data_IF_587825616683
#
_entry.id   IF_587825616683
#
_cell.length_a   1.000
_cell.length_b   1.000
_cell.length_c   1.000
_cell.angle_alpha   90.00
_cell.angle_beta   90.00
_cell.angle_gamma   90.00
#
_symmetry.space_group_name_H-M   'P 1'
#
loop_
_entity.id
_entity.type
_entity.pdbx_description
1 polymer ?
#
# COMPACT_ATOMS: atom_id res chain seq x y z
N UNK A 1 -3.36 37.59 5.73
CA UNK A 1 -3.51 36.61 4.89
C UNK A 1 -2.70 34.85 5.67
N UNK A 2 -3.16 34.48 5.63
CA UNK A 2 -2.21 32.88 6.15
C UNK A 2 -2.10 32.48 5.12
N UNK A 3 -0.53 32.14 4.76
CA UNK A 3 -0.60 31.27 3.66
C UNK A 3 -1.09 29.83 3.89
N UNK A 4 -1.98 29.38 2.64
CA UNK A 4 -2.52 28.20 2.14
C UNK A 4 -1.17 27.25 2.64
N UNK A 5 -1.34 25.78 3.39
CA UNK A 5 -0.31 24.75 3.31
C UNK A 5 -0.30 24.41 1.99
N UNK A 6 0.98 24.44 1.36
CA UNK A 6 1.40 23.79 0.45
C UNK A 6 1.28 22.51 0.67
N UNK A 7 0.46 21.54 0.36
CA UNK A 7 0.29 20.06 0.09
C UNK A 7 1.66 19.78 -0.27
N UNK A 8 2.30 18.52 0.33
CA UNK A 8 3.66 18.50 -0.68
C UNK A 8 3.17 18.07 -1.71
N UNK A 9 4.10 17.79 -2.82
CA UNK A 9 4.26 18.02 -4.21
C UNK A 9 4.30 16.24 -3.86
N UNK A 10 3.42 15.26 -3.97
CA UNK A 10 3.88 13.85 -4.26
C UNK A 10 3.10 13.74 -5.19
N UNK A 11 3.93 12.56 -5.81
CA UNK A 11 2.69 12.20 -7.59
C UNK A 11 3.42 12.48 -8.26
N UNK A 12 4.38 12.35 -9.42
CA UNK A 12 4.84 11.96 -10.72
C UNK A 12 5.51 10.25 -10.92
N UNK A 13 4.89 9.59 -11.10
CA UNK A 13 5.54 8.21 -11.13
C UNK A 13 4.90 7.45 -10.41
N UNK A 14 3.81 7.02 -9.85
CA UNK A 14 3.09 6.18 -9.03
C UNK A 14 1.93 6.08 -9.62
N UNK A 15 1.07 5.05 -9.80
CA UNK A 15 -0.37 4.32 -9.83
C UNK A 15 -1.11 5.55 -8.99
N UNK A 16 -2.25 6.22 -9.27
CA UNK A 16 -2.78 7.44 -8.63
C UNK A 16 -3.52 6.66 -7.27
N UNK A 17 -4.38 5.41 -8.38
CA UNK A 17 -5.13 4.23 -7.27
C UNK A 17 -4.26 3.89 -6.53
N UNK A 18 -2.96 3.41 -6.68
CA UNK A 18 -2.27 2.18 -5.86
C UNK A 18 -2.52 3.09 -4.35
N UNK A 19 -2.27 1.92 -3.17
CA UNK A 19 -2.39 2.36 -1.76
C UNK A 19 -1.07 3.14 -1.08
N UNK A 20 -1.36 3.73 -0.20
CA UNK A 20 -0.15 3.94 0.48
C UNK A 20 1.05 2.72 0.76
N UNK A 21 1.19 2.63 1.78
CA UNK A 21 1.82 1.70 2.75
C UNK A 21 1.18 0.12 2.07
N UNK A 22 2.47 -0.94 1.38
CA UNK A 22 2.17 -2.19 0.90
C UNK A 22 3.21 -3.13 1.44
N UNK A 23 3.22 -4.25 1.60
CA UNK A 23 4.67 -4.98 1.96
C UNK A 23 4.82 -4.95 3.85
N UNK A 24 3.49 -5.20 4.27
CA UNK A 24 3.83 -4.89 5.55
C UNK A 24 4.15 -6.02 6.46
N UNK A 25 5.52 -5.34 7.10
CA UNK A 25 5.60 -6.52 8.37
C UNK A 25 6.50 -5.89 9.61
N UNK A 26 6.38 -6.75 10.60
CA UNK A 26 6.83 -6.31 11.92
C UNK A 26 8.34 -6.33 12.02
N UNK A 27 9.28 -5.50 12.93
CA UNK A 27 10.36 -5.33 13.20
C UNK A 27 10.36 -5.34 14.62
N UNK A 28 11.21 -6.05 15.33
CA UNK A 28 11.36 -6.09 16.94
C UNK A 28 12.91 -5.56 17.14
N UNK A 29 12.46 -4.16 17.43
CA UNK A 29 13.57 -3.15 17.92
C UNK A 29 13.53 -2.79 19.33
N UNK A 30 14.50 -2.70 20.33
CA UNK A 30 14.76 -2.28 20.94
C UNK A 30 15.41 -0.66 21.02
N UNK A 31 14.17 0.07 22.30
CA UNK A 31 14.64 1.53 22.59
C UNK A 31 16.08 1.57 23.44
N UNK A 32 16.77 2.09 23.28
CA UNK A 32 17.86 1.98 24.33
C UNK A 32 18.02 3.32 24.57
N UNK A 33 18.85 3.65 25.74
CA UNK A 33 19.01 5.14 26.65
C UNK A 33 20.66 4.97 26.40
N UNK A 34 21.37 5.88 26.12
CA UNK A 34 22.81 5.83 26.44
C UNK A 34 23.01 6.36 27.93
N UNK A 35 24.11 5.97 28.39
CA UNK A 35 24.39 6.63 29.84
C UNK A 35 24.94 7.88 29.67
N UNK A 36 25.04 8.27 28.56
CA UNK A 36 25.71 10.04 28.38
C UNK A 36 24.60 11.28 27.89
N UNK A 37 23.11 10.74 28.60
CA UNK A 37 22.16 12.05 27.80
C UNK A 37 22.13 11.76 26.49
N UNK A 38 23.03 10.87 25.47
CA UNK A 38 22.54 11.33 24.34
C UNK A 38 20.80 10.68 23.87
N UNK A 39 20.08 10.98 22.91
CA UNK A 39 19.08 10.65 22.58
C UNK A 39 18.74 9.06 22.47
N UNK A 40 17.44 8.90 22.77
CA UNK A 40 17.64 6.94 22.61
C UNK A 40 17.42 7.09 21.13
N UNK A 41 17.93 5.74 20.72
CA UNK A 41 18.20 4.84 19.72
C UNK A 41 17.05 3.53 19.61
N UNK A 42 16.57 2.93 18.43
CA UNK A 42 16.19 1.96 18.13
C UNK A 42 17.28 1.60 17.42
N UNK A 43 17.72 -0.42 18.08
CA UNK A 43 18.37 -1.14 17.36
C UNK A 43 17.23 -2.86 16.96
N UNK A 44 17.76 -3.19 16.12
CA UNK A 44 16.90 -4.63 16.29
C UNK A 44 17.78 -5.54 17.34
N UNK A 45 17.80 -6.72 17.45
CA UNK A 45 18.40 -7.07 18.51
C UNK A 45 19.31 -8.54 17.89
N UNK A 46 20.05 -8.66 17.70
CA UNK A 46 21.30 -9.41 17.31
C UNK A 46 20.63 -11.13 16.78
N UNK A 47 20.81 -11.55 15.65
CA UNK A 47 20.43 -13.08 15.49
C UNK A 47 20.34 -14.02 16.63
N UNK A 48 21.86 -14.29 17.12
CA UNK A 48 21.78 -14.92 18.43
C UNK A 48 21.19 -14.83 19.42
N UNK A 49 20.81 -13.65 19.98
CA UNK A 49 19.75 -13.78 20.65
C UNK A 49 18.32 -13.18 20.79
N UNK A 50 17.61 -13.66 19.33
CA UNK A 50 16.30 -13.51 19.18
C UNK A 50 15.27 -14.69 19.84
N UNK A 51 15.72 -15.52 20.30
CA UNK A 51 14.88 -16.65 21.44
C UNK A 51 14.85 -16.10 22.50
N UNK A 52 15.68 -14.55 22.71
CA UNK A 52 15.49 -14.44 24.16
C UNK A 52 13.85 -13.42 24.09
N UNK A 53 13.14 -13.95 25.31
CA UNK A 53 11.79 -13.03 25.59
C UNK A 53 12.04 -11.49 26.15
N UNK A 54 10.60 -10.69 25.68
CA UNK A 54 10.70 -9.28 25.89
C UNK A 54 11.38 -9.15 27.85
N UNK A 55 10.45 -9.93 28.62
CA UNK A 55 11.25 -9.47 29.82
C UNK A 55 12.51 -10.09 30.37
N UNK A 56 13.15 -10.52 29.74
CA UNK A 56 14.91 -11.17 29.12
C UNK A 56 15.02 -9.85 28.16
N UNK A 57 14.77 -8.86 28.09
CA UNK A 57 15.29 -7.99 27.51
C UNK A 57 15.55 -6.32 27.75
N UNK A 58 13.98 -6.01 28.60
CA UNK A 58 13.48 -4.86 29.01
C UNK A 58 14.23 -4.33 30.58
N UNK A 59 14.51 -3.38 30.47
CA UNK A 59 15.59 -2.92 31.70
C UNK A 59 17.10 -3.82 31.67
N UNK A 60 17.64 -4.54 31.00
CA UNK A 60 18.71 -4.53 30.87
C UNK A 60 19.88 -3.83 30.46
N UNK A 61 20.99 -4.31 30.73
CA UNK A 61 22.15 -3.41 30.36
C UNK A 61 22.68 -4.24 28.84
N UNK A 62 22.85 -3.81 27.98
CA UNK A 62 23.61 -3.47 26.54
C UNK A 62 24.35 -3.03 25.69
N UNK A 63 25.38 -3.91 24.88
CA UNK A 63 26.15 -3.28 24.20
C UNK A 63 25.47 -3.27 22.60
N UNK A 64 25.78 -2.00 22.06
CA UNK A 64 25.23 -2.50 20.60
C UNK A 64 26.17 -1.45 19.41
N UNK A 65 25.71 -1.02 18.35
CA UNK A 65 26.37 -0.01 17.46
C UNK A 65 25.05 0.39 16.32
N UNK A 66 26.02 0.48 15.16
CA UNK A 66 24.68 1.25 14.56
C UNK A 66 23.29 0.12 14.13
N UNK A 67 23.89 -0.98 13.85
CA UNK A 67 23.07 -1.85 12.94
C UNK A 67 22.37 -2.62 14.16
N UNK A 68 22.69 -3.05 15.73
CA UNK A 68 22.46 -3.80 16.07
C UNK A 68 22.62 -3.93 17.97
N UNK A 69 22.05 -4.72 18.56
CA UNK A 69 22.09 -4.49 20.09
C UNK A 69 22.33 -6.00 20.73
N UNK A 70 23.11 -6.11 21.66
CA UNK A 70 23.40 -7.30 22.69
C UNK A 70 22.94 -7.48 23.56
N UNK A 71 22.07 -7.88 24.45
CA UNK A 71 22.16 -7.57 25.84
C UNK A 71 23.21 -8.57 26.60
N UNK A 72 23.94 -7.57 27.61
CA UNK A 72 25.38 -8.04 28.19
C UNK A 72 24.74 -8.87 29.49
N UNK A 73 23.88 -8.56 30.15
CA UNK A 73 23.62 -9.05 31.73
C UNK A 73 23.35 -11.02 31.28
N UNK A 74 23.91 -11.43 31.88
CA UNK A 74 23.28 -13.00 32.00
C UNK A 74 23.67 -13.75 30.62
N UNK A 75 23.79 -12.91 29.38
CA UNK A 75 24.15 -13.70 28.25
C UNK A 75 25.81 -13.85 28.11
N UNK A 76 26.33 -15.12 27.04
CA UNK A 76 27.49 -14.83 26.79
C UNK A 76 27.73 -14.46 25.08
N UNK A 77 28.27 -13.10 25.61
CA UNK A 77 28.62 -12.47 24.00
C UNK A 77 30.55 -13.24 23.61
N UNK A 78 30.66 -13.42 22.38
CA UNK A 78 31.39 -13.62 22.07
C UNK A 78 32.31 -12.61 21.66
N UNK A 79 33.79 -12.63 22.09
CA UNK A 79 34.91 -11.48 21.87
C UNK A 79 34.83 -10.65 20.22
N UNK A 80 34.53 -11.51 19.53
CA UNK A 80 34.21 -10.78 18.13
C UNK A 80 32.99 -10.13 17.99
N UNK A 81 32.03 -10.21 18.91
CA UNK A 81 30.65 -9.12 18.99
C UNK A 81 30.89 -8.68 19.82
N UNK A 82 31.75 -8.53 20.92
CA UNK A 82 31.57 -7.33 21.60
C UNK A 82 32.87 -5.98 21.06
N UNK A 83 33.80 -6.59 20.51
CA UNK A 83 34.79 -5.59 20.01
C UNK A 83 34.06 -4.92 18.75
N UNK A 84 32.65 -5.45 17.83
CA UNK A 84 31.87 -4.66 16.62
C UNK A 84 31.10 -3.45 17.53
N UNK A 85 31.08 -3.91 19.20
CA UNK A 85 29.80 -2.58 19.86
C UNK A 85 30.71 -1.64 20.29
N UNK A 86 30.41 -0.54 19.89
CA UNK A 86 31.44 1.03 20.57
C UNK A 86 30.27 1.66 21.22
N UNK A 87 29.04 1.08 21.84
CA UNK A 87 28.58 2.02 22.94
C UNK A 87 27.75 0.44 24.01
N UNK A 88 27.48 1.63 24.84
CA UNK A 88 26.45 0.73 25.87
C UNK A 88 25.64 1.40 26.56
N UNK A 89 24.72 0.90 27.24
CA UNK A 89 23.41 1.46 27.69
C UNK A 89 22.40 0.92 27.74
N UNK A 90 21.21 1.14 27.94
CA UNK A 90 20.07 0.39 29.20
C UNK A 90 19.13 0.30 27.76
N UNK A 91 18.27 -0.73 27.87
CA UNK A 91 17.24 -1.24 27.47
C UNK A 91 15.82 -0.76 27.98
N UNK A 92 14.91 0.06 27.76
CA UNK A 92 14.07 0.77 28.39
C UNK A 92 12.89 0.24 27.83
N UNK A 93 12.65 0.08 26.47
CA UNK A 93 11.46 -0.58 25.99
C UNK A 93 11.75 -2.03 24.72
N UNK A 94 11.31 -2.86 24.62
CA UNK A 94 10.98 -3.41 22.96
C UNK A 94 9.59 -3.25 22.76
N UNK A 95 9.80 -2.86 21.29
CA UNK A 95 8.99 -2.17 20.53
C UNK A 95 8.80 -3.20 19.06
N UNK A 96 7.37 -3.55 19.04
CA UNK A 96 6.82 -4.02 17.77
C UNK A 96 6.73 -3.02 16.29
N UNK A 97 7.64 -2.68 15.73
CA UNK A 97 7.42 -1.15 14.75
C UNK A 97 7.17 -1.99 13.45
N UNK A 98 5.61 -1.42 13.04
CA UNK A 98 4.95 -2.08 11.89
C UNK A 98 6.03 -1.66 10.45
N UNK A 99 6.21 -1.99 9.92
CA UNK A 99 7.09 -1.10 8.88
C UNK A 99 6.29 -1.54 7.52
N UNK A 100 6.48 -0.33 6.94
CA UNK A 100 5.20 -1.17 5.42
C UNK A 100 5.97 0.11 4.14
N UNK A 101 5.96 -0.51 2.85
CA UNK A 101 6.70 -0.06 1.50
C UNK A 101 5.69 0.50 1.07
N UNK A 102 6.21 1.91 0.48
CA UNK A 102 5.61 2.86 -0.35
C UNK A 102 6.74 3.44 -1.28
N UNK A 103 6.73 3.58 -2.35
CA UNK A 103 7.34 3.92 -3.26
C UNK A 103 8.84 3.23 -3.65
N UNK A 104 8.92 1.72 -2.99
CA UNK A 104 9.86 1.25 -3.34
C UNK A 104 10.97 1.49 -2.04
N UNK A 105 10.32 2.25 -1.37
CA UNK A 105 11.05 2.88 0.43
C UNK A 105 10.16 2.04 1.27
N UNK A 106 10.95 1.54 2.13
CA UNK A 106 10.36 0.94 3.30
C UNK A 106 10.30 2.41 4.72
N UNK A 107 9.23 2.69 5.32
CA UNK A 107 8.34 3.55 6.10
C UNK A 107 8.16 3.27 7.55
N UNK A 108 8.16 3.59 8.24
CA UNK A 108 7.81 3.26 9.47
C UNK A 108 6.42 3.61 9.70
N UNK A 109 5.68 2.36 10.11
CA UNK A 109 4.22 2.85 10.33
C UNK A 109 3.37 3.41 11.49
N UNK A 110 4.17 2.48 12.60
CA UNK A 110 3.63 3.02 13.70
C UNK A 110 4.56 1.88 14.94
N UNK A 111 4.43 2.10 16.26
CA UNK A 111 5.33 1.17 17.03
C UNK A 111 4.32 1.00 17.78
N UNK A 112 4.13 -0.97 18.34
CA UNK A 112 3.44 -1.38 19.15
C UNK A 112 4.22 -1.83 20.36
N UNK A 113 3.33 -2.38 21.29
CA UNK A 113 3.96 -3.16 22.81
C UNK A 113 3.96 -4.17 22.89
N UNK A 114 3.15 -4.89 22.01
CA UNK A 114 3.40 -6.91 21.84
C UNK A 114 3.35 -7.15 20.33
N UNK A 115 3.55 -8.18 20.18
CA UNK A 115 3.89 -8.69 18.92
C UNK A 115 1.91 -8.75 17.89
N UNK A 116 1.42 -9.31 19.27
CA UNK A 116 0.02 -9.41 18.82
C UNK A 116 -0.63 -8.36 18.56
N UNK A 117 -0.33 -7.67 18.47
CA UNK A 117 -0.93 -6.34 18.49
C UNK A 117 -1.03 -5.25 16.98
N UNK A 118 0.97 -5.73 17.10
CA UNK A 118 1.17 -5.54 15.37
C UNK A 118 0.74 -5.98 14.94
N UNK A 119 0.58 -7.30 14.72
CA UNK A 119 0.00 -8.47 13.84
C UNK A 119 -1.21 -8.14 13.70
N UNK A 120 -2.06 -7.78 14.36
CA UNK A 120 -3.21 -7.17 14.35
C UNK A 120 -3.84 -6.12 14.14
N UNK A 121 -2.80 -4.78 14.21
CA UNK A 121 -2.61 -4.12 12.90
C UNK A 121 -1.84 -4.10 11.76
N UNK A 122 -1.66 -4.80 11.14
CA UNK A 122 -1.22 -5.33 9.94
C UNK A 122 -2.14 -5.89 9.41
N UNK A 123 -2.74 -6.96 10.03
CA UNK A 123 -3.96 -7.94 9.51
C UNK A 123 -5.13 -6.67 9.06
N UNK A 124 -5.51 -6.09 10.06
CA UNK A 124 -6.18 -4.68 9.80
C UNK A 124 -6.09 -3.85 8.80
N UNK A 125 -4.91 -3.40 8.66
CA UNK A 125 -4.29 -2.80 7.58
C UNK A 125 -4.06 -3.17 6.26
N UNK A 126 -4.00 -4.49 6.32
CA UNK A 126 -3.93 -5.57 4.77
C UNK A 126 -5.52 -5.58 4.29
N UNK A 127 -5.85 -5.36 4.76
CA UNK A 127 -8.04 -5.24 4.31
C UNK A 127 -8.18 -6.56 4.19
N UNK A 128 -7.70 -7.52 4.16
CA UNK A 128 -7.60 -8.88 3.92
C UNK A 128 -9.24 -9.67 4.14
N UNK A 129 -10.14 -9.01 4.97
CA UNK A 129 -11.32 -9.58 5.77
C UNK A 129 -12.35 -9.27 4.98
N UNK A 130 -12.03 -8.70 3.49
CA UNK A 130 -13.41 -8.51 2.60
C UNK A 130 -14.55 -7.40 3.54
N UNK A 131 -14.40 -6.53 3.97
CA UNK A 131 -14.55 -5.60 4.81
C UNK A 131 -14.47 -3.96 3.90
N UNK A 132 -13.69 -4.43 3.83
CA UNK A 132 -12.97 -2.91 2.82
C UNK A 132 -12.94 -2.85 0.95
N UNK A 133 -14.24 -3.08 0.28
CA UNK A 133 -14.17 -3.07 -1.30
C UNK A 133 -13.67 -1.58 -1.64
N UNK A 134 -13.02 -1.40 -2.44
CA UNK A 134 -12.19 0.19 -2.72
C UNK A 134 -13.33 0.76 -3.87
N UNK A 135 -13.82 1.91 -3.66
CA UNK A 135 -14.62 2.50 -5.05
C UNK A 135 -13.58 3.29 -4.83
N UNK A 136 -13.18 4.30 -5.96
CA UNK A 136 -13.10 5.66 -6.58
C UNK A 136 -14.32 5.88 -6.90
N UNK A 137 -14.00 7.32 -6.84
CA UNK A 137 -14.96 8.24 -7.57
C UNK A 137 -13.82 9.41 -8.32
N UNK A 138 -13.74 9.64 -9.51
CA UNK A 138 -13.10 10.20 -10.38
C UNK A 138 -13.41 11.67 -11.88
N UNK A 139 -13.10 12.42 -12.01
CA UNK A 139 -14.01 13.40 -12.83
C UNK A 139 -14.03 12.60 -14.18
N UNK A 140 -14.55 13.15 -14.96
CA UNK A 140 -14.98 12.04 -16.04
C UNK A 140 -13.84 13.08 -17.47
N UNK A 141 -13.23 14.21 -16.84
CA UNK A 141 -12.15 14.76 -17.45
C UNK A 141 -10.61 13.42 -17.93
N UNK A 142 -10.87 12.16 -17.05
CA UNK A 142 -9.79 11.40 -17.17
C UNK A 142 -9.96 10.76 -18.31
N UNK A 143 -10.80 10.69 -19.52
CA UNK A 143 -11.25 10.09 -20.36
C UNK A 143 -11.28 11.36 -21.39
N UNK A 144 -10.82 10.82 -22.51
CA UNK A 144 -11.17 11.54 -23.89
C UNK A 144 -12.92 11.70 -24.45
N UNK A 145 -13.23 12.42 -24.98
CA UNK A 145 -15.01 12.49 -25.57
C UNK A 145 -15.27 11.33 -25.90
N UNK A 146 -14.15 10.52 -27.07
CA UNK A 146 -14.68 9.59 -27.55
C UNK A 146 -14.68 8.17 -26.74
N UNK A 147 -14.40 8.18 -25.43
CA UNK A 147 -14.12 7.11 -24.37
C UNK A 147 -15.57 7.13 -23.55
N UNK A 148 -15.88 8.68 -23.30
CA UNK A 148 -17.11 9.00 -22.93
C UNK A 148 -18.38 8.05 -23.76
N UNK A 149 -18.73 8.63 -24.73
CA UNK A 149 -19.23 8.55 -25.92
C UNK A 149 -19.43 6.62 -26.09
N UNK A 150 -18.45 6.05 -25.60
CA UNK A 150 -18.79 4.46 -25.96
C UNK A 150 -19.33 3.95 -24.68
N UNK A 151 -18.37 5.03 -23.05
CA UNK A 151 -19.33 4.44 -22.12
C UNK A 151 -21.19 4.76 -22.05
N UNK A 152 -21.47 5.74 -22.43
CA UNK A 152 -22.83 6.58 -22.71
C UNK A 152 -23.75 5.37 -23.65
N UNK A 153 -22.98 5.38 -24.54
CA UNK A 153 -23.77 4.11 -25.87
C UNK A 153 -23.36 2.85 -25.09
N UNK A 154 -22.71 2.40 -24.51
CA UNK A 154 -22.50 0.91 -23.71
C UNK A 154 -24.03 0.76 -22.32
N UNK A 155 -24.24 2.01 -21.63
CA UNK A 155 -24.97 1.76 -20.78
C UNK A 155 -26.15 2.16 -21.12
N UNK A 156 -26.71 2.82 -22.48
CA UNK A 156 -27.87 3.04 -22.73
C UNK A 156 -28.40 1.63 -23.75
N UNK A 157 -27.81 0.74 -23.65
CA UNK A 157 -28.53 0.00 -24.62
C UNK A 157 -29.40 -1.36 -23.29
N UNK A 158 -30.48 -1.44 -23.42
CA UNK A 158 -31.18 -1.80 -22.33
C UNK A 158 -31.15 -3.84 -22.14
N UNK A 159 -30.23 -3.94 -22.46
CA UNK A 159 -30.01 -5.56 -21.96
C UNK A 159 -28.85 -5.77 -21.32
N UNK A 160 -28.40 -6.19 -19.89
CA UNK A 160 -27.19 -6.41 -19.35
C UNK A 160 -26.05 -7.20 -20.46
N UNK A 161 -25.20 -6.79 -20.49
CA UNK A 161 -24.05 -6.48 -21.72
C UNK A 161 -22.77 -7.36 -20.63
N UNK A 162 -22.59 -8.65 -20.69
CA UNK A 162 -21.88 -9.46 -20.05
C UNK A 162 -20.45 -8.91 -20.92
N UNK A 163 -19.47 -7.54 -20.96
CA UNK A 163 -18.54 -7.67 -21.11
C UNK A 163 -17.70 -8.71 -21.53
N UNK A 164 -17.39 -9.53 -20.75
CA UNK A 164 -16.43 -10.45 -20.89
C UNK A 164 -15.16 -9.92 -21.32
N UNK A 165 -14.82 -8.86 -20.74
CA UNK A 165 -13.81 -7.77 -20.83
C UNK A 165 -13.18 -7.33 -19.40
N UNK A 166 -13.80 -8.57 -18.21
CA UNK A 166 -13.93 -8.09 -16.59
C UNK A 166 -14.15 -6.90 -15.92
N UNK A 167 -15.01 -6.00 -16.69
CA UNK A 167 -15.83 -5.40 -16.07
C UNK A 167 -17.56 -5.05 -16.68
N UNK A 168 -17.96 -4.68 -15.93
CA UNK A 168 -19.29 -3.99 -16.08
C UNK A 168 -19.65 -2.91 -15.51
N UNK A 169 -20.49 -2.45 -16.99
CA UNK A 169 -21.04 -0.71 -16.38
C UNK A 169 -22.44 -0.80 -15.85
N UNK A 170 -22.60 0.34 -14.94
CA UNK A 170 -23.91 0.72 -14.14
C UNK A 170 -23.77 2.21 -14.38
N UNK A 171 -24.76 2.80 -14.77
CA UNK A 171 -25.40 3.95 -14.59
C UNK A 171 -25.85 4.80 -12.96
N UNK A 172 -25.53 5.79 -12.44
CA UNK A 172 -25.69 7.01 -11.45
C UNK A 172 -25.98 8.10 -12.21
N UNK A 173 -27.48 7.64 -11.94
CA UNK A 173 -28.17 8.71 -12.45
C UNK A 173 -28.58 10.19 -12.04
N UNK A 174 -28.40 10.50 -10.95
CA UNK A 174 -28.82 11.73 -10.00
C UNK A 174 -27.69 12.73 -10.55
N UNK A 175 -26.02 12.10 -10.76
CA UNK A 175 -24.86 12.55 -11.03
C UNK A 175 -24.72 12.69 -12.34
N UNK A 176 -25.22 12.10 -13.78
CA UNK A 176 -24.75 11.63 -14.61
C UNK A 176 -23.38 10.84 -14.50
N UNK A 177 -23.06 10.39 -13.29
CA UNK A 177 -22.30 9.38 -13.37
C UNK A 177 -22.19 7.93 -14.48
N UNK A 178 -21.35 7.69 -14.63
CA UNK A 178 -20.65 6.12 -15.13
C UNK A 178 -20.06 5.21 -14.27
N UNK A 179 -20.50 4.03 -13.77
CA UNK A 179 -19.36 3.38 -13.13
C UNK A 179 -19.16 2.25 -13.73
N UNK A 180 -18.27 1.43 -13.59
CA UNK A 180 -17.41 0.53 -13.97
C UNK A 180 -17.16 -0.42 -12.91
N UNK A 181 -17.86 -1.73 -12.52
CA UNK A 181 -17.25 -2.55 -11.41
C UNK A 181 -16.36 -3.89 -12.07
N UNK A 182 -15.37 -3.66 -11.46
CA UNK A 182 -13.84 -4.60 -11.96
C UNK A 182 -14.16 -5.37 -11.86
N UNK A 183 -14.33 -6.58 -12.22
CA UNK A 183 -13.46 -8.33 -11.98
C UNK A 183 -12.75 -8.80 -12.07
N UNK A 184 -12.27 -9.38 -11.35
CA UNK A 184 -11.03 -10.63 -10.93
C UNK A 184 -9.68 -9.34 -10.16
N UNK A 185 -10.03 -8.31 -9.69
CA UNK A 185 -8.99 -7.54 -9.43
C UNK A 185 -8.02 -8.20 -8.19
N UNK A 186 -6.60 -7.65 -8.15
CA UNK A 186 -6.03 -7.05 -8.81
C UNK A 186 -5.67 -7.75 -10.29
N UNK A 187 -5.75 -7.05 -11.08
CA UNK A 187 -5.06 -7.80 -12.51
C UNK A 187 -3.48 -7.19 -12.88
N UNK A 188 -3.32 -8.11 -11.73
CA UNK A 188 -1.25 -8.52 -12.16
C UNK A 188 -1.17 -9.95 -13.21
N UNK A 189 -0.23 -10.40 -13.69
CA UNK A 189 -0.50 -11.86 -14.07
C UNK A 189 -0.50 -13.45 -13.86
N UNK A 190 -0.06 -13.00 -12.19
CA UNK A 190 -0.04 -14.24 -11.75
C UNK A 190 -1.69 -13.74 -10.62
N UNK A 191 -2.40 -13.10 -10.80
CA UNK A 191 -3.66 -12.95 -10.01
C UNK A 191 -5.12 -13.68 -11.56
N UNK A 192 -4.60 -12.98 -12.81
CA UNK A 192 -5.27 -13.23 -14.02
C UNK A 192 -4.94 -14.46 -14.53
N UNK A 193 -3.89 -15.07 -14.25
CA UNK A 193 -3.06 -16.63 -14.97
C UNK A 193 -4.42 -17.63 -13.96
N UNK A 194 -4.73 -16.97 -12.82
CA UNK A 194 -5.48 -17.86 -11.29
C UNK A 194 -6.77 -18.07 -11.63
N UNK A 195 -7.15 -16.91 -12.27
CA UNK A 195 -8.84 -16.55 -12.68
C UNK A 195 -9.42 -16.89 -14.20
N UNK A 196 -8.23 -16.59 -15.82
CA UNK A 196 -8.77 -16.76 -16.34
C UNK A 196 -7.31 -17.25 -17.65
N UNK A 197 -6.88 -17.62 -16.90
CA UNK A 197 -5.69 -18.81 -17.42
C UNK A 197 -4.88 -18.02 -18.25
N UNK A 198 -5.14 -16.75 -18.18
CA UNK A 198 -4.23 -15.49 -19.66
C UNK A 198 -4.09 -14.20 -18.49
N UNK A 199 -2.30 -13.76 -18.60
CA UNK A 199 -1.83 -12.85 -18.31
C UNK A 199 -2.74 -11.74 -18.81
N UNK A 200 -2.38 -10.41 -18.27
CA UNK A 200 -2.79 -8.87 -18.65
C UNK A 200 -2.86 -8.46 -20.02
N UNK A 201 -1.57 -8.83 -20.85
CA UNK A 201 -1.62 -8.53 -21.83
C UNK A 201 -2.66 -9.04 -22.60
N UNK A 202 -2.94 -10.32 -22.61
CA UNK A 202 -4.35 -10.73 -23.65
C UNK A 202 -5.66 -10.30 -23.44
N UNK A 203 -6.18 -9.81 -21.66
CA UNK A 203 -6.74 -9.16 -21.61
C UNK A 203 -7.10 -7.98 -22.07
N UNK A 204 -5.87 -7.27 -22.25
CA UNK A 204 -5.65 -5.59 -22.57
C UNK A 204 -6.07 -6.25 -24.35
N UNK A 205 -5.30 -6.92 -24.85
CA UNK A 205 -5.64 -7.02 -26.36
C UNK A 205 -7.25 -7.55 -26.45
N UNK A 206 -7.75 -8.37 -25.56
CA UNK A 206 -9.09 -8.67 -26.02
C UNK A 206 -9.97 -7.44 -25.55
N UNK A 207 -9.65 -6.46 -24.85
CA UNK A 207 -10.26 -5.13 -24.90
C UNK A 207 -10.34 -4.27 -25.70
N UNK A 208 -9.37 -3.95 -26.01
CA UNK A 208 -9.10 -3.25 -27.31
C UNK A 208 -9.49 -4.10 -29.10
N UNK A 209 -9.81 -5.21 -28.87
CA UNK A 209 -10.12 -5.27 -29.76
C UNK A 209 -11.63 -5.82 -30.19
N UNK A 210 -12.50 -5.93 -28.83
CA UNK A 210 -13.86 -5.47 -28.36
C UNK A 210 -14.11 -3.86 -28.41
N UNK A 211 -12.99 -3.12 -28.82
CA UNK A 211 -12.98 -2.28 -29.40
C UNK A 211 -13.65 -0.74 -28.14
N UNK A 212 -12.69 -1.22 -26.93
CA UNK A 212 -12.65 -0.67 -26.00
C UNK A 212 -11.68 0.53 -26.27
N UNK A 213 -11.80 1.80 -26.11
CA UNK A 213 -10.80 2.82 -26.08
C UNK A 213 -10.13 2.55 -25.10
N UNK A 214 -8.71 3.32 -25.78
CA UNK A 214 -7.41 2.60 -25.02
C UNK A 214 -7.25 3.31 -23.96
N UNK A 215 -7.58 4.79 -23.86
CA UNK A 215 -7.58 5.65 -22.81
C UNK A 215 -8.45 4.57 -21.50
N UNK A 216 -10.00 4.20 -21.97
CA UNK A 216 -10.57 3.92 -21.02
C UNK A 216 -9.97 2.71 -20.47
N UNK A 217 -9.00 1.46 -21.22
CA UNK A 217 -8.05 0.36 -20.44
C UNK A 217 -7.32 0.56 -19.99
N UNK A 218 -6.67 2.24 -20.04
CA UNK A 218 -5.51 2.12 -19.72
C UNK A 218 -5.95 2.97 -18.17
N UNK A 219 -7.29 3.28 -18.12
CA UNK A 219 -7.26 4.44 -16.60
C UNK A 219 -7.90 2.92 -15.94
N UNK A 220 -8.92 2.09 -16.70
CA UNK A 220 -9.24 0.34 -15.87
C UNK A 220 -8.11 -0.24 -14.94
N UNK A 221 -7.32 -0.30 -16.29
CA UNK A 221 -5.85 -1.58 -15.61
C UNK A 221 -5.49 -0.60 -14.65
N UNK A 222 -5.10 0.70 -14.47
CA UNK A 222 -4.65 1.44 -12.99
C UNK A 222 -5.11 1.21 -11.68
N UNK A 223 -7.04 1.20 -12.14
CA UNK A 223 -7.80 1.15 -10.64
C UNK A 223 -7.56 -0.36 -10.64
N UNK A 224 -7.82 -1.23 -11.41
CA UNK A 224 -7.65 -2.34 -11.02
C UNK A 224 -6.26 -3.06 -10.28
N UNK A 225 -5.28 -3.04 -11.31
CA UNK A 225 -4.04 -3.14 -10.95
C UNK A 225 -4.27 -2.79 -9.20
N UNK A 226 -4.56 -1.54 -8.90
CA UNK A 226 -4.69 -0.95 -7.10
C UNK A 226 -5.99 -1.77 -6.23
N UNK A 227 -6.14 -2.55 -7.05
CA UNK A 227 -7.55 -3.74 -6.42
C UNK A 227 -8.61 -2.86 -5.92
N UNK A 228 -8.81 -1.69 -6.85
CA UNK A 228 -10.35 -1.36 -6.89
C UNK A 228 -11.33 -1.83 -7.38
N UNK A 229 -12.53 -2.13 -6.97
CA UNK A 229 -13.64 -2.89 -7.18
C UNK A 229 -14.62 -2.18 -7.75
N UNK A 230 -14.66 -0.71 -7.72
CA UNK A 230 -15.76 0.14 -8.56
C UNK A 230 -15.07 1.34 -8.54
N UNK A 231 -15.15 1.57 -9.79
CA UNK A 231 -14.86 2.92 -11.07
C UNK A 231 -15.61 3.50 -11.37
N UNK A 232 -16.31 5.26 -10.53
CA UNK A 232 -17.11 5.83 -11.31
C UNK A 232 -16.57 6.91 -11.94
N UNK A 233 -16.74 7.59 -12.94
CA UNK A 233 -16.60 8.63 -13.90
C UNK A 233 -18.05 9.68 -13.50
N UNK A 234 -17.39 10.53 -12.86
CA UNK A 234 -18.51 11.52 -12.11
C UNK A 234 -18.16 13.36 -12.95
N UNK A 235 -18.83 13.57 -13.41
CA UNK A 235 -18.88 15.10 -14.10
C UNK A 235 -17.97 16.09 -13.00
N UNK A 236 -18.69 15.89 -11.56
CA UNK A 236 -18.60 16.88 -10.64
C UNK A 236 -17.50 16.40 -10.07
N UNK A 237 -17.30 15.42 -9.77
CA UNK A 237 -15.81 14.51 -9.23
C UNK A 237 -14.47 15.86 -9.54
N UNK A 238 -13.77 15.61 -8.54
CA UNK A 238 -12.86 16.38 -8.31
C UNK A 238 -11.69 15.19 -9.35
N UNK A 239 -10.60 15.88 -10.03
CA UNK A 239 -9.59 15.20 -10.91
C UNK A 239 -8.52 14.49 -10.12
N UNK A 240 -8.07 13.35 -10.53
CA UNK A 240 -7.58 12.84 -9.68
C UNK A 240 -6.22 13.23 -10.26
N UNK A 241 -5.13 13.39 -8.90
CA UNK A 241 -3.89 13.93 -9.17
C UNK A 241 -3.11 12.60 -9.77
N UNK A 242 -2.17 12.41 -10.76
CA UNK A 242 -1.03 11.59 -11.73
C UNK A 242 -2.30 11.03 -12.69
N UNK A 243 -3.63 11.48 -12.71
CA UNK A 243 -4.37 10.97 -13.75
C UNK A 243 -3.68 11.78 -14.77
N UNK A 244 -3.87 11.91 -16.11
CA UNK A 244 -3.98 12.52 -17.62
C UNK A 244 -5.59 13.15 -17.34
N UNK A 245 -5.66 14.59 -17.80
CA UNK A 245 -7.00 15.17 -18.10
C UNK A 245 -6.60 15.56 -19.25
N UNK A 246 -8.21 15.44 -19.91
CA UNK A 246 -8.21 15.64 -21.14
C UNK A 246 -8.74 16.74 -21.34
N UNK A 247 -8.79 18.38 -21.31
CA UNK A 247 -9.28 19.19 -22.48
C UNK A 247 -10.88 19.12 -23.06
N UNK A 248 -11.15 19.37 -22.67
CA UNK A 248 -12.62 19.99 -23.97
C UNK A 248 -11.52 20.23 -25.11
#
# INVERSE_FOLDING_TARGET
MKPMHQTPSLLTGSNPFARGYHNLHVERLLLITYEDDCPPCYRPLHHSQTHLPDDRLQLFPCVFNDDFALISEGQSISDELDERCQSTGLVRQVIYAVIGEMLNKQHHVGDLYSLEEAHAVIHRLNFETGHYSRVWEISTAHLPEEAMFYLERSVGNSAPKLTGLLFELFTLPDCDGIGCKLIGTPWTDENLLNIDDKPYSNLRQEQLDAGTPEALVNVLYLAALADVRLLIFDPDAAALSGLVVFDE
#
